data_IF_368759922460
#
_entry.id   IF_368759922460
#
_cell.length_a   1.000
_cell.length_b   1.000
_cell.length_c   1.000
_cell.angle_alpha   90.00
_cell.angle_beta   90.00
_cell.angle_gamma   90.00
#
_symmetry.space_group_name_H-M   'P 1'
#
loop_
_entity.id
_entity.type
_entity.pdbx_description
1 polymer ?
#
# COMPACT_ATOMS: atom_id res chain seq x y z
N UNK A 1 -4.21 13.34 -14.71
CA UNK A 1 -5.60 14.13 -13.95
C UNK A 1 -5.41 15.68 -14.41
N UNK A 2 -6.53 16.25 -14.62
CA UNK A 2 -6.91 17.76 -15.33
C UNK A 2 -6.06 18.68 -14.07
N UNK A 3 -5.67 18.56 -13.02
CA UNK A 3 -4.67 19.34 -12.77
C UNK A 3 -3.21 19.33 -13.00
N UNK A 4 -2.40 18.28 -13.05
CA UNK A 4 -1.30 17.87 -14.02
C UNK A 4 -1.44 18.33 -15.35
N UNK A 5 -2.36 18.56 -15.85
CA UNK A 5 -2.54 18.64 -17.41
C UNK A 5 -2.47 20.29 -17.48
N UNK A 6 -3.16 21.20 -16.35
CA UNK A 6 -3.37 22.43 -16.39
C UNK A 6 -1.98 23.46 -16.18
N UNK A 7 -0.81 21.96 -15.49
CA UNK A 7 0.27 22.89 -15.27
C UNK A 7 1.36 22.81 -16.50
N UNK A 8 1.05 22.37 -17.67
CA UNK A 8 1.22 22.83 -19.48
C UNK A 8 2.06 24.28 -19.37
N UNK A 9 3.12 24.27 -19.87
CA UNK A 9 3.54 25.38 -20.52
C UNK A 9 3.88 25.55 -21.87
N UNK A 10 3.93 26.76 -22.49
CA UNK A 10 4.29 26.90 -24.02
C UNK A 10 5.80 26.75 -23.80
N UNK A 11 6.30 25.88 -24.75
CA UNK A 11 7.66 25.92 -25.17
C UNK A 11 8.63 25.10 -24.46
N UNK A 12 7.56 24.25 -23.06
CA UNK A 12 8.27 23.20 -22.53
C UNK A 12 7.68 21.88 -23.11
N UNK A 13 9.03 20.54 -23.37
CA UNK A 13 7.89 19.58 -23.55
C UNK A 13 7.36 18.54 -22.06
N UNK A 14 6.55 18.19 -22.79
CA UNK A 14 5.66 17.46 -21.99
C UNK A 14 5.42 15.84 -21.60
N UNK A 15 6.18 15.47 -21.12
CA UNK A 15 5.89 13.56 -20.69
C UNK A 15 4.74 13.34 -20.17
N UNK A 16 3.73 12.41 -20.27
CA UNK A 16 2.58 12.05 -19.56
C UNK A 16 2.66 10.42 -19.18
N UNK A 17 1.94 10.36 -18.52
CA UNK A 17 1.63 8.77 -17.84
C UNK A 17 0.30 8.47 -16.87
N UNK A 18 -0.03 7.34 -17.45
CA UNK A 18 -1.27 6.54 -16.84
C UNK A 18 -1.52 5.10 -16.68
N UNK A 19 -2.32 4.80 -16.79
CA UNK A 19 -2.89 3.51 -16.61
C UNK A 19 -3.34 2.88 -17.94
N UNK A 20 -3.84 3.82 -19.47
CA UNK A 20 -4.44 3.81 -20.51
C UNK A 20 -3.02 3.85 -21.27
N UNK A 21 -3.50 3.04 -22.67
CA UNK A 21 -2.37 3.24 -23.51
C UNK A 21 -1.41 4.98 -24.17
N UNK A 22 -0.48 4.80 -24.29
CA UNK A 22 0.28 6.55 -24.44
C UNK A 22 -0.69 6.71 -25.32
N UNK A 23 -0.79 8.36 -25.58
CA UNK A 23 -1.20 9.57 -26.48
C UNK A 23 -0.17 9.56 -27.64
N UNK A 24 0.92 9.45 -27.04
CA UNK A 24 2.00 10.11 -27.94
C UNK A 24 3.08 9.46 -27.98
N UNK A 25 4.42 9.56 -28.60
CA UNK A 25 5.54 8.61 -29.10
C UNK A 25 6.12 8.55 -27.58
N UNK A 26 6.16 10.01 -27.05
CA UNK A 26 7.07 10.08 -25.81
C UNK A 26 6.31 9.48 -24.65
N UNK A 27 4.73 9.54 -24.37
CA UNK A 27 4.22 9.27 -22.97
C UNK A 27 4.65 7.73 -22.76
N UNK A 28 3.97 7.87 -21.63
CA UNK A 28 4.09 6.12 -21.00
C UNK A 28 2.82 5.74 -20.55
N UNK A 29 2.60 4.34 -21.16
CA UNK A 29 0.88 3.76 -20.26
C UNK A 29 1.19 2.47 -20.28
N UNK A 30 -0.17 1.87 -19.97
CA UNK A 30 -0.09 0.48 -20.14
C UNK A 30 -1.20 -0.22 -21.40
N UNK A 31 -0.64 -1.10 -21.84
CA UNK A 31 -1.09 -1.32 -23.06
C UNK A 31 -1.64 -2.88 -22.76
N UNK A 32 -2.81 -3.49 -23.36
CA UNK A 32 -3.19 -5.02 -23.38
C UNK A 32 -2.85 -5.38 -24.80
N UNK A 33 -2.30 -6.43 -24.44
CA UNK A 33 -2.20 -7.37 -25.50
C UNK A 33 -2.17 -9.18 -25.66
N UNK A 34 -2.89 -9.54 -26.19
CA UNK A 34 -3.38 -10.65 -25.72
C UNK A 34 -3.33 -11.55 -24.49
N UNK A 35 -4.54 -10.64 -23.88
CA UNK A 35 -4.50 -11.02 -22.41
C UNK A 35 -3.11 -10.31 -21.32
N UNK A 36 -2.16 -10.17 -21.64
CA UNK A 36 -1.18 -9.45 -20.91
C UNK A 36 -1.22 -7.64 -20.88
N UNK A 37 -1.14 -7.83 -19.57
CA UNK A 37 -0.97 -5.87 -19.57
C UNK A 37 0.97 -5.61 -20.01
N UNK A 38 1.57 -4.63 -20.62
CA UNK A 38 2.56 -4.31 -20.63
C UNK A 38 2.76 -2.57 -20.24
N UNK A 39 3.75 -2.43 -19.83
CA UNK A 39 4.02 -1.16 -19.47
C UNK A 39 5.21 -0.79 -21.13
N UNK A 40 4.78 0.46 -21.27
CA UNK A 40 4.98 1.29 -22.31
C UNK A 40 5.22 2.53 -22.62
N UNK A 41 6.34 2.99 -23.50
CA UNK A 41 6.96 3.95 -24.03
C UNK A 41 6.45 4.08 -25.72
N UNK A 42 4.92 4.99 -26.08
CA UNK A 42 4.74 4.80 -26.97
C UNK A 42 4.07 3.76 -27.94
N UNK A 43 4.69 2.88 -28.78
CA UNK A 43 4.99 1.85 -29.37
C UNK A 43 6.33 0.64 -28.92
N UNK A 44 7.09 1.27 -28.28
CA UNK A 44 7.92 0.56 -27.41
C UNK A 44 7.53 -0.17 -26.21
N UNK A 45 7.77 -1.73 -26.24
CA UNK A 45 7.14 -2.29 -24.68
C UNK A 45 8.58 -2.02 -24.26
N UNK A 46 8.41 -1.67 -22.55
CA UNK A 46 9.20 -1.64 -21.44
C UNK A 46 9.32 -3.46 -20.66
N UNK A 47 8.11 -3.48 -19.91
CA UNK A 47 7.56 -5.16 -19.51
C UNK A 47 6.45 -5.20 -19.66
N UNK A 48 6.52 -6.75 -19.38
CA UNK A 48 4.72 -7.11 -18.92
C UNK A 48 4.95 -6.68 -17.63
N UNK A 49 3.76 -5.92 -17.25
CA UNK A 49 3.20 -5.71 -15.28
C UNK A 49 3.56 -6.86 -14.52
N UNK A 50 3.39 -7.95 -15.07
CA UNK A 50 3.49 -9.35 -14.19
C UNK A 50 5.09 -9.69 -13.91
N UNK A 51 5.65 -8.93 -14.68
CA UNK A 51 7.36 -9.12 -14.33
C UNK A 51 7.65 -8.01 -13.34
N UNK A 52 6.94 -7.12 -12.85
CA UNK A 52 6.94 -5.97 -11.99
C UNK A 52 7.76 -6.83 -10.97
N UNK A 53 9.01 -6.64 -10.01
CA UNK A 53 9.31 -6.98 -8.69
C UNK A 53 7.85 -6.37 -7.68
N UNK A 54 7.19 -5.56 -7.53
CA UNK A 54 5.89 -5.22 -6.88
C UNK A 54 4.66 -4.86 -7.85
N UNK A 55 3.87 -5.99 -7.74
CA UNK A 55 2.53 -6.00 -8.56
C UNK A 55 1.51 -5.19 -8.20
N UNK A 56 0.46 -5.06 -8.76
CA UNK A 56 -0.86 -3.99 -9.06
C UNK A 56 -0.93 -3.14 -10.00
N UNK A 57 -1.84 -2.49 -10.31
CA UNK A 57 -2.10 -1.34 -10.83
C UNK A 57 -1.48 0.05 -10.60
N UNK A 58 -1.30 0.47 -9.16
CA UNK A 58 -0.98 2.03 -8.50
C UNK A 58 0.65 1.23 -8.56
N UNK A 59 1.23 0.35 -8.66
CA UNK A 59 3.07 -0.04 -9.07
C UNK A 59 2.82 0.03 -10.31
N UNK A 60 2.43 -0.11 -10.94
CA UNK A 60 2.53 0.02 -12.64
C UNK A 60 2.47 1.30 -13.40
N UNK A 61 1.58 2.32 -12.76
CA UNK A 61 1.81 3.55 -12.40
C UNK A 61 2.94 4.22 -12.09
N UNK A 62 3.30 3.99 -10.73
CA UNK A 62 4.60 4.27 -10.07
C UNK A 62 5.62 4.06 -11.28
N UNK A 63 5.80 2.81 -11.08
CA UNK A 63 7.40 2.46 -12.45
C UNK A 63 6.82 3.40 -13.58
N UNK A 64 5.60 3.44 -14.54
CA UNK A 64 5.71 4.49 -15.80
C UNK A 64 6.21 6.39 -14.84
N UNK A 65 5.52 6.16 -13.63
CA UNK A 65 5.81 7.70 -13.43
C UNK A 65 7.66 8.19 -13.19
N UNK A 66 8.09 6.39 -12.83
CA UNK A 66 9.92 6.30 -12.69
C UNK A 66 10.68 6.19 -13.84
N UNK A 67 9.80 5.90 -15.19
CA UNK A 67 10.24 5.51 -16.41
C UNK A 67 10.19 7.08 -16.86
N UNK A 68 9.21 7.97 -17.12
CA UNK A 68 9.17 8.64 -17.34
C UNK A 68 9.98 10.62 -16.87
N UNK A 69 10.56 10.08 -15.40
CA UNK A 69 11.40 11.09 -14.72
C UNK A 69 12.58 10.84 -15.13
N UNK A 70 13.24 9.51 -15.53
CA UNK A 70 14.57 8.89 -15.91
C UNK A 70 14.93 9.53 -17.33
N UNK A 71 13.69 9.49 -18.19
CA UNK A 71 13.74 9.61 -19.87
C UNK A 71 14.84 10.41 -20.23
N UNK A 72 15.26 12.12 -19.57
CA UNK A 72 16.29 13.03 -19.47
C UNK A 72 17.67 12.39 -19.48
N UNK A 73 18.02 11.38 -18.28
CA UNK A 73 18.78 10.70 -18.34
C UNK A 73 19.24 10.03 -19.49
N UNK A 74 18.57 9.62 -20.50
CA UNK A 74 19.36 7.92 -21.10
C UNK A 74 19.56 7.07 -20.84
N UNK A 75 18.97 6.50 -19.65
CA UNK A 75 19.50 4.94 -19.02
C UNK A 75 18.53 3.93 -19.80
N UNK A 76 20.17 2.82 -20.15
CA UNK A 76 19.24 1.88 -21.23
C UNK A 76 18.13 1.51 -20.82
N UNK A 77 17.60 0.89 -21.62
CA UNK A 77 15.87 -0.31 -21.45
C UNK A 77 16.66 -1.24 -20.86
N UNK A 78 17.88 -1.94 -21.03
CA UNK A 78 18.10 -2.82 -19.94
C UNK A 78 18.09 -2.68 -18.80
N UNK A 79 18.77 -1.97 -18.37
CA UNK A 79 19.19 -1.45 -16.85
C UNK A 79 17.48 -1.13 -16.40
N UNK A 80 16.98 0.05 -16.81
CA UNK A 80 15.23 -0.04 -16.49
C UNK A 80 14.67 -1.49 -16.13
N UNK A 81 14.66 -2.03 -16.98
CA UNK A 81 13.93 -3.55 -16.79
C UNK A 81 14.68 -4.07 -15.86
N UNK A 82 15.81 -4.25 -15.72
CA UNK A 82 16.46 -4.94 -14.24
C UNK A 82 16.02 -4.46 -12.97
N UNK A 83 16.08 -3.39 -12.64
CA UNK A 83 15.70 -2.27 -11.88
C UNK A 83 14.36 -2.80 -11.62
N UNK A 84 13.15 -2.72 -12.46
CA UNK A 84 11.94 -3.13 -12.44
C UNK A 84 11.44 -4.07 -11.39
N UNK A 85 12.33 -5.33 -12.23
CA UNK A 85 12.00 -6.83 -11.91
C UNK A 85 12.74 -7.61 -10.65
N UNK A 86 13.73 -6.50 -9.98
CA UNK A 86 14.22 -6.24 -8.71
C UNK A 86 13.96 -5.66 -7.56
N UNK A 87 12.62 -4.88 -8.14
CA UNK A 87 12.12 -4.10 -7.17
C UNK A 87 11.61 -4.27 -5.84
N UNK A 88 12.18 -4.48 -5.08
CA UNK A 88 11.08 -5.04 -3.77
C UNK A 88 10.10 -4.11 -2.87
N UNK A 89 9.70 -3.30 -3.62
CA UNK A 89 9.15 -2.29 -2.63
C UNK A 89 9.79 -1.27 -2.04
N UNK A 90 9.00 -0.26 -1.17
CA UNK A 90 9.75 0.54 -0.20
C UNK A 90 9.53 0.25 0.95
N UNK A 91 10.34 0.41 1.78
CA UNK A 91 9.86 0.29 3.51
C UNK A 91 8.72 0.82 3.91
N UNK A 92 7.82 0.21 4.46
CA UNK A 92 6.48 1.01 5.31
C UNK A 92 5.40 1.05 4.09
N UNK A 93 5.89 0.57 2.83
CA UNK A 93 4.45 0.69 1.66
C UNK A 93 4.54 -0.56 1.10
N UNK A 94 3.20 -0.86 1.93
CA UNK A 94 2.31 -2.15 1.77
C UNK A 94 3.71 -3.44 1.93
N UNK A 95 4.23 -3.64 2.80
CA UNK A 95 5.45 -4.32 2.54
C UNK A 95 4.71 -5.43 3.54
N UNK A 96 5.40 -6.56 2.74
CA UNK A 96 5.16 -7.99 3.20
C UNK A 96 6.37 -8.48 4.44
N UNK A 97 6.05 -8.24 5.91
CA UNK A 97 7.20 -8.46 6.84
C UNK A 97 7.13 -9.91 6.99
N UNK A 98 6.51 -10.95 6.52
CA UNK A 98 6.16 -12.35 6.64
C UNK A 98 5.06 -13.05 6.69
N UNK A 99 5.32 -14.22 7.39
CA UNK A 99 3.46 -15.07 7.79
C UNK A 99 3.51 -15.60 8.72
N UNK A 100 2.35 -15.80 9.54
CA UNK A 100 2.37 -16.98 10.53
C UNK A 100 1.47 -17.76 10.34
N UNK A 101 1.38 -19.00 10.49
CA UNK A 101 0.41 -19.88 10.25
C UNK A 101 -0.54 -19.54 9.06
N UNK A 102 0.19 -19.27 7.61
CA UNK A 102 -0.55 -18.85 6.71
C UNK A 102 -1.30 -17.36 6.49
N UNK A 103 -1.35 -16.38 7.75
CA UNK A 103 -1.57 -15.43 7.68
C UNK A 103 -0.75 -14.30 7.61
N UNK A 104 -0.43 -14.00 6.34
CA UNK A 104 0.66 -12.71 6.26
C UNK A 104 0.01 -11.34 6.90
N UNK A 105 1.86 -10.85 7.37
CA UNK A 105 1.54 -9.94 8.03
C UNK A 105 2.54 -8.80 7.12
N UNK A 106 1.48 -7.38 6.93
CA UNK A 106 1.77 -6.28 5.79
C UNK A 106 1.75 -5.17 6.91
N UNK A 107 3.28 -4.05 6.54
CA UNK A 107 3.48 -2.74 6.83
C UNK A 107 3.08 -1.81 5.96
N UNK A 108 2.11 -1.17 6.33
CA UNK A 108 2.10 -0.28 5.27
C UNK A 108 1.93 1.54 5.86
N UNK A 109 2.48 1.34 7.18
CA UNK A 109 2.80 2.26 8.08
C UNK A 109 3.25 3.93 7.49
N UNK A 110 3.74 3.91 6.29
CA UNK A 110 3.49 5.24 5.86
C UNK A 110 2.42 5.57 5.28
N UNK A 111 1.31 4.72 5.60
CA UNK A 111 -0.31 5.35 4.38
C UNK A 111 -0.75 6.33 5.47
N UNK A 112 -0.02 7.39 5.59
CA UNK A 112 -0.55 8.55 6.96
C UNK A 112 -2.12 9.36 6.74
N UNK A 113 -2.75 9.18 5.24
CA UNK A 113 -4.10 9.41 4.56
C UNK A 113 -4.87 8.43 4.03
N UNK A 114 -6.04 8.61 4.66
CA UNK A 114 -7.38 8.02 3.79
C UNK A 114 -7.41 7.61 2.52
N UNK A 115 -6.71 8.03 1.56
CA UNK A 115 -6.48 7.58 0.30
C UNK A 115 -5.52 6.75 -0.03
N UNK A 116 -4.10 6.84 1.10
CA UNK A 116 -3.39 6.02 1.00
C UNK A 116 -4.06 4.43 1.20
N UNK A 117 -4.37 4.43 2.62
CA UNK A 117 -5.17 3.11 2.92
C UNK A 117 -6.28 2.41 2.26
N UNK A 118 -7.24 3.57 1.47
CA UNK A 118 -8.41 3.03 0.67
C UNK A 118 -7.32 2.10 -0.98
N UNK A 119 -6.69 3.01 -0.98
CA UNK A 119 -5.67 2.57 -2.64
C UNK A 119 -4.69 1.05 -1.73
N UNK A 120 -4.23 0.65 -0.40
CA UNK A 120 -4.00 -0.37 0.05
C UNK A 120 -5.08 -1.85 0.14
N UNK A 121 -6.54 -1.19 0.68
CA UNK A 121 -7.13 -1.98 0.61
C UNK A 121 -7.71 -2.64 -0.62
N UNK A 122 -7.73 -1.56 -1.60
CA UNK A 122 -8.58 -1.92 -3.16
C UNK A 122 -7.91 -2.74 -3.82
N UNK A 123 -6.54 -2.73 -3.37
CA UNK A 123 -5.47 -3.64 -4.19
C UNK A 123 -5.38 -5.00 -3.46
N UNK A 124 -5.85 -5.30 -2.02
CA UNK A 124 -6.30 -6.64 -2.00
C UNK A 124 -7.07 -7.26 -2.26
N UNK A 125 -6.60 -8.88 -2.62
CA UNK A 125 -7.61 -9.49 -2.77
C UNK A 125 -8.01 -10.57 -1.80
N UNK A 126 -7.36 -10.26 -0.62
CA UNK A 126 -7.50 -11.45 0.55
C UNK A 126 -8.01 -10.31 2.10
N UNK A 127 -9.14 -11.65 2.34
CA UNK A 127 -9.32 -10.90 3.80
C UNK A 127 -8.33 -10.22 4.47
N UNK A 128 -9.07 -9.09 5.37
CA UNK A 128 -8.05 -7.80 5.49
C UNK A 128 -8.68 -7.77 7.21
N UNK A 129 -7.68 -7.71 8.13
CA UNK A 129 -7.59 -7.40 9.41
C UNK A 129 -6.90 -5.83 9.89
N UNK A 130 -7.86 -4.98 9.15
CA UNK A 130 -6.91 -3.59 9.22
C UNK A 130 -6.42 -3.01 10.71
N UNK A 131 -5.67 -2.50 10.78
CA UNK A 131 -5.25 -2.18 12.03
C UNK A 131 -5.29 -0.24 11.36
N UNK A 132 -5.93 0.19 12.08
CA UNK A 132 -5.72 2.15 11.40
C UNK A 132 -5.82 3.02 12.86
N UNK A 133 -5.72 4.30 12.67
CA UNK A 133 -5.68 5.15 13.92
C UNK A 133 -4.57 5.93 13.92
N UNK A 134 -4.75 7.14 14.53
CA UNK A 134 -3.68 7.84 15.16
C UNK A 134 -4.20 9.44 15.03
N UNK A 135 -3.11 10.60 15.15
CA UNK A 135 -3.41 11.68 14.31
C UNK A 135 -4.26 11.62 12.81
N UNK A 136 -5.23 11.85 12.96
CA UNK A 136 -5.75 12.20 11.62
C UNK A 136 -5.57 13.50 10.67
N UNK A 137 -4.93 14.24 11.67
CA UNK A 137 -4.68 15.97 10.84
C UNK A 137 -5.70 16.76 10.40
N UNK A 138 -7.29 16.37 10.93
CA UNK A 138 -8.41 17.08 10.80
C UNK A 138 -8.79 16.34 9.12
N UNK A 139 -8.19 15.76 8.78
CA UNK A 139 -9.03 14.71 7.34
C UNK A 139 -10.33 14.12 7.85
N UNK A 140 -11.13 14.13 6.49
CA UNK A 140 -12.46 13.34 6.71
C UNK A 140 -11.97 11.85 6.61
N UNK A 141 -12.84 11.09 7.22
CA UNK A 141 -12.71 9.46 7.46
C UNK A 141 -14.12 9.17 6.65
N UNK A 142 -14.75 9.54 5.82
CA UNK A 142 -15.90 8.91 5.11
C UNK A 142 -15.70 8.08 3.90
N UNK A 143 -14.78 8.32 3.44
CA UNK A 143 -14.64 7.49 1.97
C UNK A 143 -14.01 6.17 2.70
N UNK A 144 -13.37 5.79 3.83
CA UNK A 144 -12.74 4.87 4.84
C UNK A 144 -14.26 3.94 5.20
N UNK A 145 -14.74 4.64 5.30
CA UNK A 145 -15.82 3.04 5.39
C UNK A 145 -16.65 2.27 4.85
N UNK A 146 -17.01 2.79 3.46
CA UNK A 146 -17.26 1.79 2.35
C UNK A 146 -16.49 1.03 1.68
N UNK A 147 -14.61 1.55 1.84
CA UNK A 147 -13.78 0.35 1.26
C UNK A 147 -13.91 -0.64 2.33
N UNK A 148 -13.39 -0.03 3.75
CA UNK A 148 -13.34 -1.43 4.60
C UNK A 148 -14.60 -2.28 4.75
N UNK A 149 -16.03 -2.01 4.62
CA UNK A 149 -17.18 -2.70 4.23
C UNK A 149 -16.61 -3.98 3.01
N UNK A 150 -16.28 -4.05 2.40
CA UNK A 150 -15.91 -4.70 1.20
C UNK A 150 -14.33 -5.54 1.11
N UNK A 151 -13.56 -4.87 1.93
CA UNK A 151 -12.22 -5.21 2.57
C UNK A 151 -11.71 -5.68 3.77
N UNK A 152 -12.51 -5.17 4.77
CA UNK A 152 -12.13 -6.00 5.64
C UNK A 152 -12.69 -6.59 6.57
N UNK A 153 -12.45 -7.93 7.68
CA UNK A 153 -13.27 -8.41 8.38
C UNK A 153 -13.42 -7.68 9.27
N UNK A 154 -12.43 -6.98 10.14
CA UNK A 154 -12.69 -6.15 11.35
C UNK A 154 -11.41 -4.95 10.81
N UNK A 155 -11.81 -4.01 11.55
CA UNK A 155 -10.83 -2.86 11.91
C UNK A 155 -10.66 -2.85 13.27
N UNK A 156 -9.61 -2.49 13.65
CA UNK A 156 -8.50 -2.57 14.47
C UNK A 156 -8.19 -1.18 15.12
N UNK A 157 -8.61 0.29 16.42
CA UNK A 157 -8.32 1.07 16.02
C UNK A 157 -7.42 1.72 17.18
N UNK A 158 -6.80 2.35 17.22
CA UNK A 158 -6.01 3.00 17.88
C UNK A 158 -5.50 4.83 17.63
N UNK A 159 -5.42 5.21 18.48
CA UNK A 159 -4.67 6.76 18.68
C UNK A 159 -6.01 7.82 18.45
N UNK A 160 -5.29 8.82 18.67
CA UNK A 160 -6.42 9.92 19.29
C UNK A 160 -7.36 10.23 18.34
N UNK A 161 -7.59 9.84 16.88
CA UNK A 161 -9.01 9.86 16.22
C UNK A 161 -9.70 8.92 15.63
N UNK A 162 -9.30 7.47 16.38
CA UNK A 162 -9.76 6.64 16.44
C UNK A 162 -11.57 6.66 16.53
N UNK A 163 -11.99 7.54 17.16
CA UNK A 163 -13.08 7.63 17.08
C UNK A 163 -14.39 7.76 16.35
N UNK A 164 -13.00 8.82 15.69
CA UNK A 164 -13.36 9.45 14.29
C UNK A 164 -14.00 8.68 13.16
N UNK A 165 -12.84 7.73 12.60
CA UNK A 165 -12.72 6.43 11.74
C UNK A 165 -13.54 5.39 12.19
N UNK A 166 -14.56 5.32 13.57
CA UNK A 166 -15.14 4.34 14.14
C UNK A 166 -16.60 4.76 13.25
N UNK A 167 -17.09 6.07 13.48
CA UNK A 167 -18.03 6.66 13.18
C UNK A 167 -18.20 6.71 11.47
N UNK A 168 -17.04 6.45 10.79
CA UNK A 168 -17.16 6.58 9.34
C UNK A 168 -17.64 5.16 9.07
N UNK A 169 -17.28 4.14 10.02
CA UNK A 169 -17.68 2.85 9.95
C UNK A 169 -18.64 2.29 10.22
N UNK A 170 -19.40 3.04 11.39
CA UNK A 170 -20.62 2.57 11.72
C UNK A 170 -21.87 2.48 10.86
N UNK A 171 -21.89 3.65 9.59
CA UNK A 171 -23.15 3.48 8.54
C UNK A 171 -23.30 2.21 7.21
N UNK A 172 -22.00 1.54 7.44
CA UNK A 172 -21.72 0.79 6.29
C UNK A 172 -21.51 -0.97 7.39
N UNK A 173 -22.30 -0.85 8.64
CA UNK A 173 -21.98 -1.77 9.57
C UNK A 173 -20.55 -3.08 9.39
N UNK A 174 -19.33 -1.83 9.88
CA UNK A 174 -18.33 -2.56 9.62
C UNK A 174 -17.97 -2.73 10.94
N UNK A 175 -17.34 -3.97 11.36
CA UNK A 175 -17.40 -4.54 12.45
C UNK A 175 -15.40 -3.98 13.32
N UNK A 176 -15.81 -3.29 14.32
CA UNK A 176 -14.17 -2.71 14.57
C UNK A 176 -14.48 -2.63 16.32
N UNK A 177 -13.30 -2.60 16.84
CA UNK A 177 -12.96 -2.56 18.34
C UNK A 177 -11.40 -1.88 18.33
N UNK A 178 -11.79 -1.05 19.73
CA UNK A 178 -10.80 0.01 20.23
C UNK A 178 -9.84 -0.21 21.14
N UNK A 179 -8.45 -0.10 21.06
CA UNK A 179 -7.29 -0.40 21.76
C UNK A 179 -6.43 0.47 22.04
N UNK A 180 -5.85 0.62 22.91
CA UNK A 180 -4.93 1.37 23.35
C UNK A 180 -3.40 1.55 23.20
N UNK A 181 -3.24 0.20 22.93
CA UNK A 181 -2.09 0.01 22.16
C UNK A 181 -1.74 -0.68 20.95
N UNK A 182 -0.88 -0.82 20.04
CA UNK A 182 -0.76 -1.30 18.79
C UNK A 182 -0.43 -2.98 18.90
N UNK A 183 0.17 -2.80 19.94
CA UNK A 183 0.78 -4.08 20.58
C UNK A 183 -0.69 -5.32 20.80
N UNK A 184 -1.65 -4.45 21.43
CA UNK A 184 -2.91 -5.09 21.45
C UNK A 184 -3.98 -5.81 20.45
N UNK A 185 -3.81 -4.15 19.91
CA UNK A 185 -4.47 -4.28 18.55
C UNK A 185 -4.09 -5.27 17.58
N UNK A 186 -2.54 -5.68 17.72
CA UNK A 186 -2.29 -6.45 16.74
C UNK A 186 -1.74 -7.79 17.08
N UNK A 187 -2.39 -8.61 18.50
CA UNK A 187 -2.56 -9.60 19.25
C UNK A 187 -3.73 -10.07 18.76
N UNK A 188 -4.58 -9.18 19.00
CA UNK A 188 -6.17 -9.39 18.58
C UNK A 188 -6.47 -9.81 16.93
N UNK A 189 -5.54 -8.74 16.71
CA UNK A 189 -6.14 -8.95 14.91
C UNK A 189 -5.42 -10.40 14.29
N UNK A 190 -3.85 -10.95 15.02
CA UNK A 190 -3.54 -12.37 14.94
C UNK A 190 -4.12 -13.27 15.46
N UNK A 191 -4.90 -13.48 16.03
CA UNK A 191 -5.94 -13.74 16.80
C UNK A 191 -7.23 -14.25 16.08
N UNK A 192 -7.92 -13.07 15.47
CA UNK A 192 -8.85 -13.47 15.04
C UNK A 192 -8.54 -14.08 13.67
N UNK A 193 -7.15 -14.15 13.18
CA UNK A 193 -7.48 -14.27 11.67
C UNK A 193 -6.91 -15.93 11.57
N UNK A 194 -6.97 -16.19 10.48
CA UNK A 194 -7.03 -17.68 10.00
C UNK A 194 -6.31 -17.64 8.12
N UNK A 195 -5.79 -18.74 8.19
CA UNK A 195 -4.73 -18.60 6.92
C UNK A 195 -5.57 -18.43 6.23
N UNK A 196 -4.96 -17.60 5.28
CA UNK A 196 -5.01 -16.60 3.65
C UNK A 196 -5.50 -15.48 3.77
N UNK A 197 -6.30 -14.94 5.46
CA UNK A 197 -6.19 -13.55 5.50
C UNK A 197 -4.51 -12.93 5.93
N UNK A 198 -5.10 -11.72 6.08
CA UNK A 198 -3.80 -10.40 6.22
C UNK A 198 -4.19 -9.72 7.01
N UNK A 199 -3.09 -9.59 8.10
CA UNK A 199 -3.03 -8.67 9.35
C UNK A 199 -2.41 -7.40 8.76
N UNK A 200 -2.67 -6.29 8.72
CA UNK A 200 -2.66 -4.97 7.78
C UNK A 200 -2.35 -3.95 8.57
N UNK A 201 -1.30 -3.15 8.80
CA UNK A 201 -0.96 -2.18 9.34
C UNK A 201 -1.33 -0.95 8.20
N UNK A 202 -2.34 -0.08 8.28
CA UNK A 202 -2.31 0.99 7.23
C UNK A 202 -3.02 2.05 7.80
N UNK A 203 -2.18 2.80 8.27
CA UNK A 203 -3.07 4.01 9.76
C UNK A 203 -4.10 4.91 9.02
N UNK A 204 -4.14 5.08 8.08
CA UNK A 204 -4.71 6.43 7.52
C UNK A 204 -4.52 8.00 8.07
N UNK A 205 -3.43 7.63 9.14
CA UNK A 205 -3.06 8.75 10.35
C UNK A 205 -1.58 8.68 10.47
N UNK A 206 -1.22 10.55 11.17
CA UNK A 206 0.43 10.32 11.09
C UNK A 206 0.43 9.51 12.54
N UNK A 207 1.35 9.16 13.34
CA UNK A 207 1.96 8.44 14.25
C UNK A 207 2.20 9.38 15.52
N UNK A 208 2.32 10.46 15.28
CA UNK A 208 2.85 11.33 16.27
C UNK A 208 2.21 11.72 17.54
N UNK A 209 1.04 10.95 17.78
CA UNK A 209 -0.06 10.96 19.30
C UNK A 209 0.67 9.51 20.27
N UNK A 210 1.36 8.91 19.29
CA UNK A 210 1.61 7.71 20.01
C UNK A 210 3.09 7.10 19.69
N UNK A 211 3.61 7.57 18.66
CA UNK A 211 4.92 6.83 18.64
C UNK A 211 6.22 8.60 17.87
N UNK A 212 7.26 8.05 18.00
CA UNK A 212 8.02 9.29 17.50
C UNK A 212 8.13 9.29 15.70
N UNK A 213 7.46 8.31 15.12
CA UNK A 213 7.39 8.62 13.50
C UNK A 213 7.00 7.69 13.47
N UNK A 214 6.36 7.38 12.00
CA UNK A 214 5.99 6.08 11.44
C UNK A 214 6.57 4.70 11.36
N UNK A 215 8.07 5.04 10.85
CA UNK A 215 9.04 3.97 11.62
C UNK A 215 9.09 3.11 12.76
N UNK A 216 9.17 3.95 13.80
CA UNK A 216 8.81 3.71 15.19
C UNK A 216 7.72 2.60 15.30
N UNK A 217 6.31 3.42 14.44
CA UNK A 217 5.29 2.90 14.78
C UNK A 217 5.72 1.49 14.23
N UNK A 218 5.59 1.52 12.68
CA UNK A 218 5.97 -0.07 11.91
C UNK A 218 7.03 -0.92 12.57
N UNK A 219 7.95 -0.45 13.27
CA UNK A 219 8.46 -1.43 14.57
C UNK A 219 7.98 -1.99 15.12
N UNK A 220 7.05 -1.18 16.19
CA UNK A 220 6.14 -1.79 17.27
C UNK A 220 5.13 -2.67 16.75
N UNK A 221 4.51 -2.58 15.45
CA UNK A 221 4.26 -3.32 14.91
C UNK A 221 4.45 -4.82 14.71
N UNK A 222 5.80 -5.03 14.07
CA UNK A 222 6.81 -6.27 13.47
C UNK A 222 7.22 -6.68 14.95
N UNK A 223 7.29 -6.19 16.18
CA UNK A 223 7.89 -6.49 17.30
C UNK A 223 6.78 -7.34 17.70
N UNK A 224 5.37 -6.90 17.97
CA UNK A 224 4.45 -7.29 18.46
C UNK A 224 4.07 -8.45 17.90
N UNK A 225 4.06 -8.88 16.37
CA UNK A 225 3.41 -10.03 15.53
C UNK A 225 4.61 -10.99 15.70
N UNK A 226 5.61 -10.76 15.95
CA UNK A 226 6.70 -11.44 16.12
C UNK A 226 6.53 -12.14 17.73
N UNK A 227 6.17 -11.21 18.69
CA UNK A 227 6.20 -11.84 20.50
C UNK A 227 4.90 -12.36 20.36
N UNK A 228 3.47 -12.62 19.62
CA UNK A 228 2.65 -12.95 19.33
C UNK A 228 3.10 -14.21 18.73
N UNK A 229 3.76 -14.92 17.82
CA UNK A 229 3.40 -16.14 17.19
C UNK A 229 4.53 -16.79 18.24
N UNK A 230 6.23 -15.98 18.83
CA UNK A 230 6.60 -16.76 20.00
C UNK A 230 5.46 -17.38 21.23
N UNK A 231 4.93 -16.47 21.28
CA UNK A 231 4.19 -17.18 23.16
C UNK A 231 2.83 -18.25 22.22
N UNK A 232 3.18 -18.36 21.30
CA UNK A 232 1.39 -19.00 20.47
C UNK A 232 2.60 -20.01 19.65
N UNK A 233 3.86 -20.37 19.99
CA UNK A 233 4.69 -21.87 19.40
C UNK A 233 4.49 -21.56 17.54
N UNK A 234 4.38 -20.68 17.38
CA UNK A 234 4.14 -20.56 15.89
C UNK A 234 5.50 -19.57 14.96
N UNK A 235 6.23 -20.31 13.73
CA UNK A 235 6.64 -19.61 13.25
C UNK A 235 6.35 -18.18 12.48
N UNK A 236 7.15 -16.89 12.78
CA UNK A 236 7.36 -15.98 11.71
C UNK A 236 8.00 -15.96 10.49
N UNK A 237 7.77 -16.59 9.96
CA UNK A 237 8.32 -16.96 8.44
C UNK A 237 8.77 -15.55 7.58
N UNK A 238 9.34 -14.41 8.27
CA UNK A 238 9.96 -13.21 7.68
C UNK A 238 10.60 -13.42 6.32
N UNK A 239 10.11 -12.71 5.02
CA UNK A 239 10.45 -12.69 4.32
C UNK A 239 11.83 -11.69 4.35
N UNK A 240 13.04 -12.97 3.05
CA UNK A 240 14.18 -12.85 3.21
C UNK A 240 14.37 -11.30 2.65
N UNK A 241 15.05 -10.39 3.03
CA UNK A 241 15.30 -8.67 2.90
C UNK A 241 14.24 -7.97 3.58
N UNK A 242 13.29 -8.16 4.48
CA UNK A 242 12.79 -7.27 5.32
C UNK A 242 13.67 -6.75 6.78
N UNK A 243 14.55 -5.80 6.16
CA UNK A 243 15.50 -5.26 7.53
C UNK A 243 15.90 -4.01 6.76
#
# INVERSE_FOLDING_TARGET
>A
DPWSMSMRRTGVDVVTFGGDAPATAADFGVRLGSNVEFLVCGDEVVLPCAELGVGGAHNAQNALAALALTRPFDVPLAAQQTVLRSFEGMPHRYQLLGSISGVSVIDDSKATTVVATAAALSGSVRTTWLIAGGDGKGQDFAALGAIAARSCKAVYLIGRDANKIAASLEPYGVTYRLFESLQDATHAALEGATSGDQVLLSPACASWDMFRNYHHRAQVFADAAAAWAAAHGRDFAARKGAR
#
